data_IF_765899898475
#
_entry.id   IF_765899898475
#
_cell.length_a   1.000
_cell.length_b   1.000
_cell.length_c   1.000
_cell.angle_alpha   90.00
_cell.angle_beta   90.00
_cell.angle_gamma   90.00
#
_symmetry.space_group_name_H-M   'P 1'
#
loop_
_entity.id
_entity.type
_entity.pdbx_description
1 polymer ?
#
# COMPACT_ATOMS: atom_id res chain seq x y z
N UNK A 1 16.29 11.86 -7.71
CA UNK A 1 15.23 10.27 -6.99
C UNK A 1 15.09 9.53 -8.06
N UNK A 2 15.72 8.47 -7.96
CA UNK A 2 15.51 7.99 -9.20
C UNK A 2 14.23 6.45 -8.73
N UNK A 3 13.11 6.93 -10.18
CA UNK A 3 11.89 6.10 -10.16
C UNK A 3 12.12 4.45 -10.10
N UNK A 4 11.98 3.82 -8.79
CA UNK A 4 12.25 2.13 -8.78
C UNK A 4 10.88 1.52 -8.70
N UNK A 5 11.06 0.49 -9.22
CA UNK A 5 9.95 -0.83 -9.02
C UNK A 5 9.46 -0.88 -8.00
N UNK A 6 8.81 -0.69 -7.15
CA UNK A 6 8.46 -1.28 -5.47
C UNK A 6 8.57 -2.57 -4.88
N UNK A 7 8.43 -3.80 -6.25
CA UNK A 7 8.08 -5.18 -5.42
C UNK A 7 9.58 -5.75 -5.33
N UNK A 8 10.82 -5.53 -5.69
CA UNK A 8 12.16 -5.88 -4.79
C UNK A 8 11.96 -5.51 -3.21
N UNK A 9 11.60 -3.81 -3.26
CA UNK A 9 11.75 -3.54 -1.63
C UNK A 9 10.86 -3.90 -0.79
N UNK A 10 9.37 -3.98 -1.26
CA UNK A 10 8.28 -4.92 -0.69
C UNK A 10 8.99 -6.26 -0.38
N UNK A 11 9.53 -7.05 -1.05
CA UNK A 11 10.05 -8.42 -0.99
C UNK A 11 10.97 -8.70 0.12
N UNK A 12 11.78 -7.83 -0.18
CA UNK A 12 13.10 -7.36 0.99
C UNK A 12 12.46 -7.46 2.47
N UNK A 13 11.50 -6.32 2.50
CA UNK A 13 10.81 -6.33 4.25
C UNK A 13 9.62 -7.47 4.43
N UNK A 14 9.70 -8.49 3.44
CA UNK A 14 8.96 -9.52 3.94
C UNK A 14 7.31 -9.39 3.95
N UNK A 15 6.45 -7.87 2.66
CA UNK A 15 5.38 -7.59 3.14
C UNK A 15 4.70 -8.74 1.89
N UNK A 16 3.49 -9.12 2.26
CA UNK A 16 2.95 -10.12 2.03
C UNK A 16 1.37 -9.71 1.77
N UNK A 17 0.22 -9.69 0.56
CA UNK A 17 -1.08 -9.37 0.90
C UNK A 17 -1.97 -10.82 1.02
N UNK A 18 -3.14 -11.03 1.50
CA UNK A 18 -3.74 -11.69 1.21
C UNK A 18 -4.91 -11.60 0.44
N UNK A 19 -4.80 -12.50 -0.69
CA UNK A 19 -5.50 -12.29 -2.17
C UNK A 19 -6.07 -14.09 -2.54
N UNK A 20 -7.01 -14.07 -3.00
CA UNK A 20 -7.34 -15.27 -3.82
C UNK A 20 -7.17 -15.38 -5.18
N UNK A 21 -7.43 -16.70 -5.37
CA UNK A 21 -6.67 -17.42 -6.69
C UNK A 21 -7.45 -16.79 -7.58
N UNK A 22 -8.33 -15.83 -7.79
CA UNK A 22 -9.47 -15.66 -8.51
C UNK A 22 -9.31 -13.51 -8.36
N UNK A 23 -8.56 -13.57 -7.03
CA UNK A 23 -8.81 -11.65 -7.27
C UNK A 23 -7.67 -11.33 -8.48
N UNK A 24 -8.24 -9.78 -9.65
CA UNK A 24 -7.50 -8.83 -9.52
C UNK A 24 -7.48 -8.00 -8.92
N UNK A 25 -6.33 -7.55 -8.58
CA UNK A 25 -5.95 -6.15 -7.87
C UNK A 25 -5.84 -4.77 -9.25
N UNK A 26 -6.71 -4.34 -9.03
CA UNK A 26 -6.95 -3.46 -9.81
C UNK A 26 -6.10 -1.48 -9.70
N UNK A 27 -5.96 -1.48 -8.52
CA UNK A 27 -5.14 -0.71 -7.93
C UNK A 27 -4.41 -0.70 -6.44
N UNK A 28 -3.00 0.11 -6.60
CA UNK A 28 -2.43 -0.25 -4.91
C UNK A 28 -1.93 1.80 -4.73
N UNK A 29 -2.05 1.47 -3.71
CA UNK A 29 -1.34 2.57 -2.77
C UNK A 29 -0.35 2.15 -1.86
N UNK A 30 0.89 2.36 -2.08
CA UNK A 30 2.32 1.88 -0.80
C UNK A 30 2.61 3.03 -0.49
N UNK A 31 2.81 3.10 0.96
CA UNK A 31 2.91 4.04 2.05
C UNK A 31 4.77 3.60 2.65
N UNK A 32 5.87 3.93 2.66
CA UNK A 32 6.83 3.92 2.44
C UNK A 32 7.27 4.57 3.70
N UNK A 33 8.24 4.35 5.08
CA UNK A 33 8.86 4.75 6.24
C UNK A 33 9.97 4.67 5.10
N UNK A 34 10.92 5.61 4.90
CA UNK A 34 12.35 5.86 4.32
C UNK A 34 12.88 6.41 5.26
N UNK A 35 14.26 5.55 6.04
CA UNK A 35 15.08 5.86 6.41
C UNK A 35 16.20 7.09 5.46
N UNK A 36 16.51 8.15 5.48
CA UNK A 36 17.83 9.22 4.56
C UNK A 36 18.92 8.90 5.49
N UNK A 37 19.67 9.32 4.54
CA UNK A 37 21.56 9.23 4.52
C UNK A 37 21.53 9.57 5.59
N UNK A 38 21.22 10.74 5.87
CA UNK A 38 21.27 11.80 6.97
C UNK A 38 20.42 11.19 8.91
N UNK A 39 19.86 10.34 8.12
CA UNK A 39 19.23 9.37 9.24
C UNK A 39 17.82 9.70 9.66
N UNK A 40 17.24 11.19 8.66
CA UNK A 40 16.03 11.54 8.84
C UNK A 40 15.48 10.64 8.46
N UNK A 41 13.76 10.62 8.92
CA UNK A 41 13.04 9.51 8.86
C UNK A 41 11.90 10.60 7.67
N UNK A 42 11.53 10.34 6.07
CA UNK A 42 10.82 10.29 5.34
C UNK A 42 9.67 9.29 5.29
N UNK A 43 8.34 10.44 4.54
CA UNK A 43 7.61 9.08 3.63
C UNK A 43 7.54 9.29 2.50
N UNK A 44 7.71 8.29 1.62
CA UNK A 44 7.38 7.97 0.69
C UNK A 44 5.94 7.42 0.07
N UNK A 45 5.72 8.18 -1.26
CA UNK A 45 4.42 7.32 -1.50
C UNK A 45 4.61 6.86 -2.70
N UNK A 46 4.13 5.79 -3.13
CA UNK A 46 3.93 4.97 -4.90
C UNK A 46 2.39 4.75 -5.31
N UNK A 47 2.14 5.12 -6.19
CA UNK A 47 0.78 4.33 -6.86
C UNK A 47 1.03 3.90 -8.30
N UNK A 48 -0.29 3.44 -8.66
CA UNK A 48 -0.32 2.88 -10.30
C UNK A 48 -0.29 3.98 -11.50
N UNK A 49 -1.05 5.05 -10.84
CA UNK A 49 -1.01 6.29 -11.45
C UNK A 49 -1.20 7.55 -10.78
N UNK A 50 -0.28 8.46 -10.77
CA UNK A 50 0.31 9.86 -9.73
C UNK A 50 -0.96 10.28 -9.93
N UNK A 51 -1.48 10.77 -11.07
CA UNK A 51 -2.51 11.79 -11.42
C UNK A 51 -4.24 11.54 -11.34
N UNK A 52 -4.34 10.07 -10.52
CA UNK A 52 -5.69 9.57 -10.01
C UNK A 52 -5.74 9.92 -8.13
N UNK A 53 -5.72 10.75 -8.02
CA UNK A 53 -5.55 11.50 -6.55
C UNK A 53 -6.87 10.73 -5.83
N UNK A 54 -7.64 10.62 -6.78
CA UNK A 54 -9.38 10.81 -5.75
C UNK A 54 -9.59 9.01 -5.48
N UNK A 55 -9.23 8.04 -6.33
CA UNK A 55 -9.15 6.74 -5.98
C UNK A 55 -7.28 6.36 -4.74
N UNK A 56 -6.32 7.20 -4.71
CA UNK A 56 -5.31 7.43 -4.00
C UNK A 56 -6.12 7.74 -2.71
N UNK A 57 -7.11 8.67 -2.01
CA UNK A 57 -7.43 9.28 -1.47
C UNK A 57 -9.00 8.23 -0.43
N UNK A 58 -9.32 7.54 -1.71
CA UNK A 58 -10.26 6.71 -0.90
C UNK A 58 -9.45 5.52 -0.42
N UNK A 59 -8.79 5.13 -1.52
CA UNK A 59 -8.30 3.70 -0.84
C UNK A 59 -7.49 3.70 0.77
N UNK A 60 -6.54 5.46 0.97
CA UNK A 60 -5.88 5.06 2.14
C UNK A 60 -6.80 5.49 3.14
N UNK A 61 -8.52 6.21 2.71
CA UNK A 61 -9.22 6.29 3.96
C UNK A 61 -9.77 5.15 4.28
N UNK A 62 -10.21 3.99 2.93
CA UNK A 62 -10.78 2.54 3.16
C UNK A 62 -9.79 2.04 4.11
N UNK A 63 -8.26 1.77 3.82
CA UNK A 63 -7.45 1.22 4.42
C UNK A 63 -7.57 1.17 6.43
N UNK A 64 -7.27 2.80 6.40
CA UNK A 64 -7.67 3.34 7.64
C UNK A 64 -8.58 2.78 8.26
N UNK A 65 -9.59 2.21 8.25
CA UNK A 65 -10.83 2.19 8.23
C UNK A 65 -11.20 0.95 8.81
N UNK A 66 -10.35 0.34 7.90
CA UNK A 66 -10.54 -1.40 8.25
C UNK A 66 -9.17 -1.79 9.14
N UNK A 67 -8.22 -0.56 9.44
CA UNK A 67 -7.56 -1.00 10.58
C UNK A 67 -7.65 -0.92 11.90
N UNK A 68 -8.50 0.73 11.87
CA UNK A 68 -9.20 0.98 13.27
C UNK A 68 -9.70 0.12 13.61
N UNK A 69 -11.27 -0.40 13.00
CA UNK A 69 -12.47 -1.51 13.02
C UNK A 69 -12.01 -2.66 13.40
N UNK A 70 -10.74 -2.92 12.74
CA UNK A 70 -10.25 -4.41 13.17
C UNK A 70 -11.43 -5.25 12.24
N UNK A 71 -10.07 -6.45 11.25
CA UNK A 71 -10.40 -7.16 10.23
C UNK A 71 -11.52 -7.72 10.53
N UNK A 72 -13.19 -7.66 10.39
CA UNK A 72 -14.28 -8.60 10.52
C UNK A 72 -14.58 -9.25 9.08
N UNK A 73 -13.85 -10.52 9.11
CA UNK A 73 -14.40 -11.25 8.04
C UNK A 73 -15.75 -11.60 8.24
N UNK A 74 -16.45 -10.99 7.87
CA UNK A 74 -18.19 -11.70 7.35
C UNK A 74 -17.39 -12.37 6.34
N UNK A 75 -17.11 -13.90 6.99
CA UNK A 75 -17.72 -15.35 6.14
C UNK A 75 -18.69 -15.44 5.94
N UNK A 76 -20.07 -15.19 5.34
CA UNK A 76 -21.01 -15.84 5.33
C UNK A 76 -21.21 -17.21 4.93
N UNK A 77 -21.48 -17.91 5.36
CA UNK A 77 -22.05 -19.04 5.15
C UNK A 77 -22.18 -19.70 4.16
#
# INVERSE_FOLDING_TARGET
MTEQQIGSALDALGVTADLDDDDMVADALVILKVVQDDGSIALSIGTTDSRDWISQAGLLHAALEVTQSGYTRDRDD
#
